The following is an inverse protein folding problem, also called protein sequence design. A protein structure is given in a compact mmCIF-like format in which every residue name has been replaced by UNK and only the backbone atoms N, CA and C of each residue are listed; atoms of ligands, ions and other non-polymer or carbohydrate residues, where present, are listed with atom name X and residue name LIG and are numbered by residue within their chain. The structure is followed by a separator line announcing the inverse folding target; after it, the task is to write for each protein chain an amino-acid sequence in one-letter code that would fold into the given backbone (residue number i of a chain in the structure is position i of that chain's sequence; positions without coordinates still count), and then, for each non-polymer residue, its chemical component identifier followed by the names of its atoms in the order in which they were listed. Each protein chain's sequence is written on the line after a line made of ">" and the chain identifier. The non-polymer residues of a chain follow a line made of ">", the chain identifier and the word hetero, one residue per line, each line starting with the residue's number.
data_IF_942970595756
#
_entry.id   IF_942970595756
#
_cell.length_a   1.000
_cell.length_b   1.000
_cell.length_c   1.000
_cell.angle_alpha   90.00
_cell.angle_beta   90.00
_cell.angle_gamma   90.00
#
_symmetry.space_group_name_H-M   'P 1'
#
loop_
_entity.id
_entity.type
_entity.pdbx_description
1 polymer ?
#
# COMPACT_ATOMS: atom_id res chain seq x y z
N UNK A 1 -4.92 9.75 -16.60
CA UNK A 1 -5.56 9.80 -15.58
C UNK A 1 -5.58 8.11 -14.79
N UNK A 2 -5.36 8.00 -13.70
CA UNK A 2 -5.90 6.86 -12.88
C UNK A 2 -7.16 6.72 -12.63
N UNK A 3 -7.52 5.50 -12.90
CA UNK A 3 -9.02 5.25 -12.74
C UNK A 3 -9.63 4.97 -11.61
N UNK A 4 -10.83 5.12 -11.24
CA UNK A 4 -11.78 4.76 -9.87
C UNK A 4 -11.78 3.40 -9.70
N UNK A 5 -12.03 2.79 -8.42
CA UNK A 5 -11.52 2.01 -8.22
C UNK A 5 -13.11 1.05 -7.85
N UNK A 6 -13.74 0.30 -7.81
CA UNK A 6 -15.10 -0.02 -7.79
C UNK A 6 -14.84 -0.98 -6.41
N UNK A 7 -15.84 -0.69 -5.55
CA UNK A 7 -16.04 -1.52 -4.57
C UNK A 7 -17.39 -2.64 -4.97
N UNK A 8 -16.66 -4.21 -4.87
CA UNK A 8 -17.49 -5.13 -5.35
C UNK A 8 -18.05 -6.04 -4.15
N UNK A 9 -19.29 -6.91 -4.39
CA UNK A 9 -19.24 -8.16 -3.56
C UNK A 9 -19.11 -9.22 -3.72
N UNK A 10 -18.18 -10.15 -2.95
CA UNK A 10 -17.60 -11.09 -3.07
C UNK A 10 -18.15 -12.60 -2.09
N UNK A 11 -18.35 -13.40 -2.47
CA UNK A 11 -18.84 -14.46 -1.38
C UNK A 11 -17.46 -14.99 -0.46
N UNK A 12 -17.92 -15.40 0.58
CA UNK A 12 -16.51 -15.51 1.42
C UNK A 12 -17.16 -16.47 2.58
N UNK A 13 -17.05 -17.93 1.94
CA UNK A 13 -17.99 -19.20 2.95
C UNK A 13 -19.60 -18.74 2.61
N UNK A 14 -20.08 -17.98 3.68
CA UNK A 14 -21.62 -18.41 4.18
C UNK A 14 -22.16 -16.73 4.01
N UNK A 15 -21.00 -16.04 3.46
CA UNK A 15 -21.13 -14.56 3.93
C UNK A 15 -20.64 -13.23 2.77
N UNK A 16 -21.65 -12.44 2.50
CA UNK A 16 -20.89 -11.95 1.50
C UNK A 16 -20.59 -10.18 2.15
N UNK A 17 -18.79 -10.11 1.47
CA UNK A 17 -18.05 -9.18 2.08
C UNK A 17 -17.90 -8.22 0.80
N UNK A 18 -18.15 -6.77 1.06
CA UNK A 18 -17.43 -5.91 0.31
C UNK A 18 -16.02 -5.81 0.01
N UNK A 19 -15.59 -5.68 -0.92
CA UNK A 19 -14.28 -5.58 -1.73
C UNK A 19 -14.03 -4.44 -1.96
N UNK A 20 -13.06 -3.33 -1.37
CA UNK A 20 -12.73 -2.55 -2.87
C UNK A 20 -11.23 -2.72 -3.22
N UNK A 21 -11.79 -2.21 -5.04
CA UNK A 21 -10.61 -3.26 -5.84
C UNK A 21 -9.27 -2.30 -6.06
N UNK A 22 -9.01 -1.77 -5.65
CA UNK A 22 -7.54 -0.93 -5.51
C UNK A 22 -6.28 -1.84 -6.76
N UNK A 23 -6.73 -2.99 -6.47
CA UNK A 23 -5.69 -3.56 -7.54
C UNK A 23 -6.51 -3.23 -9.18
N UNK A 24 -7.23 -2.65 -9.22
CA UNK A 24 -8.18 -2.39 -10.33
C UNK A 24 -7.75 -0.83 -11.19
N UNK A 25 -6.67 -0.35 -10.12
CA UNK A 25 -6.37 1.12 -10.86
C UNK A 25 -5.38 1.41 -11.99
N UNK A 26 -4.83 -0.09 -12.20
CA UNK A 26 -3.66 -0.16 -13.61
C UNK A 26 -4.29 -1.78 -13.76
N UNK A 27 -4.53 -1.32 -15.40
CA UNK A 27 -4.56 -2.67 -16.32
C UNK A 27 -3.61 -4.16 -15.80
N UNK A 28 -2.30 -3.86 -15.73
CA UNK A 28 -1.31 -4.97 -15.35
C UNK A 28 -0.01 -5.44 -16.42
N UNK A 29 -0.62 -4.20 -17.52
CA UNK A 29 0.32 -4.32 -18.33
C UNK A 29 0.41 -2.92 -18.93
N UNK A 30 0.25 -1.97 -18.76
CA UNK A 30 1.19 -0.59 -18.91
C UNK A 30 0.86 0.45 -18.07
N UNK A 31 0.11 -0.03 -16.78
CA UNK A 31 -0.19 0.86 -15.41
C UNK A 31 0.14 -0.26 -14.03
N UNK A 32 0.73 -0.58 -13.58
CA UNK A 32 1.01 -1.34 -12.10
C UNK A 32 -0.30 -1.47 -11.32
N UNK A 33 -0.91 -3.00 -11.19
CA UNK A 33 -2.52 -2.63 -10.26
C UNK A 33 -2.16 -2.42 -9.11
N UNK A 34 -2.07 -1.43 -8.51
CA UNK A 34 -1.86 -0.89 -7.25
C UNK A 34 -2.50 0.43 -6.86
N UNK A 35 -3.13 0.24 -5.75
CA UNK A 35 -3.44 1.14 -5.32
C UNK A 35 -3.26 2.38 -4.75
N UNK A 36 -1.97 2.26 -4.68
CA UNK A 36 -0.64 3.54 -4.18
C UNK A 36 -0.78 4.86 -4.98
N UNK A 37 -0.61 4.24 -6.38
CA UNK A 37 -0.74 5.04 -7.63
C UNK A 37 -1.64 6.45 -7.14
N UNK A 38 -2.60 6.52 -6.84
CA UNK A 38 -3.21 7.73 -6.52
C UNK A 38 -2.49 8.31 -5.50
N UNK A 39 -1.98 7.98 -4.65
CA UNK A 39 -1.15 9.26 -3.62
C UNK A 39 0.28 9.13 -4.14
N UNK A 40 0.84 8.61 -4.74
CA UNK A 40 2.26 8.64 -5.15
C UNK A 40 2.01 10.02 -6.54
N UNK A 41 0.88 9.69 -6.96
CA UNK A 41 0.35 10.75 -8.07
C UNK A 41 0.23 12.25 -7.24
N UNK A 42 -0.55 11.75 -6.57
CA UNK A 42 -0.78 13.27 -5.37
C UNK A 42 0.59 13.81 -4.86
N UNK A 43 1.35 12.88 -4.48
CA UNK A 43 2.98 13.47 -3.99
C UNK A 43 3.98 13.91 -4.62
N UNK A 44 3.85 13.35 -6.03
CA UNK A 44 4.82 13.92 -6.86
C UNK A 44 3.81 15.46 -7.75
N UNK A 45 2.50 15.62 -8.03
CA UNK A 45 1.95 16.77 -7.90
C UNK A 45 2.43 18.17 -7.21
N UNK A 46 2.75 17.87 -5.64
CA UNK A 46 3.67 18.54 -5.17
C UNK A 46 5.00 18.65 -4.90
N UNK A 47 5.33 18.34 -5.43
CA UNK A 47 6.97 17.90 -5.38
C UNK A 47 7.97 18.51 -6.32
N UNK A 48 8.42 19.87 -6.00
CA UNK A 48 9.17 20.78 -7.46
C UNK A 48 10.08 19.70 -8.28
N UNK A 49 9.90 19.31 -9.29
CA UNK A 49 10.52 18.86 -10.02
C UNK A 49 12.02 19.15 -10.64
N UNK A 50 12.45 20.35 -9.69
CA UNK A 50 13.70 20.92 -10.29
C UNK A 50 15.19 20.13 -10.05
N UNK A 51 14.98 18.94 -9.35
CA UNK A 51 16.16 17.84 -8.76
C UNK A 51 15.45 16.36 -9.51
N UNK A 52 15.96 15.44 -9.86
CA UNK A 52 15.70 14.28 -10.08
C UNK A 52 15.33 13.38 -8.97
N UNK A 53 14.87 12.40 -8.83
CA UNK A 53 13.71 11.93 -7.46
C UNK A 53 14.68 10.53 -8.00
N UNK A 54 15.20 9.83 -6.50
CA UNK A 54 15.53 8.80 -6.39
C UNK A 54 14.34 8.37 -5.19
N UNK A 55 14.36 6.28 -5.59
CA UNK A 55 13.24 6.04 -4.51
C UNK A 55 14.35 4.83 -4.34
N UNK A 56 14.56 4.13 -2.64
CA UNK A 56 14.45 2.78 -2.55
C UNK A 56 13.46 1.65 -2.61
N UNK A 57 13.50 0.83 -3.39
CA UNK A 57 12.28 -0.23 -3.75
C UNK A 57 12.61 -1.05 -2.84
N UNK A 58 11.62 -1.60 -2.44
CA UNK A 58 11.23 -3.16 -1.82
C UNK A 58 11.14 -4.15 -2.04
N UNK A 59 11.81 -5.58 -2.40
CA UNK A 59 10.93 -7.00 -3.23
C UNK A 59 9.71 -6.84 -2.75
N UNK A 60 8.67 -7.20 -3.87
CA UNK A 60 7.35 -7.56 -3.67
C UNK A 60 6.64 -6.27 -3.89
N UNK A 61 7.46 -5.13 -4.27
CA UNK A 61 6.45 -3.50 -4.55
C UNK A 61 6.62 -3.26 -5.58
N UNK A 62 5.23 -2.85 -6.61
CA UNK A 62 5.06 -1.98 -7.30
C UNK A 62 5.66 -0.88 -7.16
N UNK A 63 7.05 -0.38 -6.59
CA UNK A 63 7.39 1.17 -6.87
C UNK A 63 7.97 1.81 -7.16
N UNK A 64 8.67 0.64 -8.31
CA UNK A 64 9.64 1.05 -9.17
C UNK A 64 8.94 0.98 -10.50
N UNK A 65 8.31 0.04 -11.20
CA UNK A 65 6.80 0.68 -12.25
C UNK A 65 6.88 1.62 -11.88
N UNK A 66 5.61 1.71 -10.71
CA UNK A 66 4.45 3.09 -10.55
C UNK A 66 5.31 4.45 -10.67
N UNK A 67 6.66 4.74 -9.76
CA UNK A 67 7.34 5.78 -9.57
C UNK A 67 7.91 5.88 -11.72
N UNK A 68 8.48 4.95 -11.88
CA UNK A 68 8.70 5.29 -13.14
C UNK A 68 7.98 5.77 -14.41
N UNK A 69 6.65 5.24 -14.23
CA UNK A 69 5.58 5.09 -14.89
C UNK A 69 4.86 6.59 -14.72
N UNK A 70 4.92 7.31 -13.52
CA UNK A 70 4.40 8.72 -13.08
C UNK A 70 5.47 9.63 -13.27
N UNK A 71 6.55 9.63 -13.25
CA UNK A 71 7.90 10.40 -13.44
C UNK A 71 7.64 10.61 -14.81
N UNK A 72 7.90 9.63 -15.27
CA UNK A 72 7.80 9.88 -17.33
C UNK A 72 6.62 10.84 -17.66
N UNK A 73 5.62 10.55 -17.35
CA UNK A 73 4.31 11.12 -17.98
C UNK A 73 4.37 12.93 -16.93
N UNK A 74 5.35 13.18 -16.69
CA UNK A 74 5.32 14.26 -15.99
C UNK A 74 6.95 15.09 -16.43
N UNK A 75 7.80 14.19 -16.78
CA UNK A 75 8.82 14.70 -17.28
C UNK A 75 10.14 14.80 -16.34
N UNK A 76 9.79 13.99 -15.02
CA UNK A 76 10.53 14.27 -13.99
C UNK A 76 11.82 12.97 -14.07
N UNK A 77 12.94 13.17 -14.47
CA UNK A 77 13.96 12.13 -13.99
C UNK A 77 13.94 11.65 -12.84
N UNK A 78 13.63 10.32 -13.28
CA UNK A 78 13.68 8.97 -11.89
C UNK A 78 15.04 8.13 -11.94
N UNK A 79 15.65 7.57 -10.72
CA UNK A 79 16.36 6.41 -10.34
C UNK A 79 15.86 5.96 -9.41
N UNK A 80 15.79 4.45 -10.00
CA UNK A 80 14.82 3.22 -9.40
C UNK A 80 16.28 2.40 -8.43
N UNK A 81 16.76 3.16 -7.22
CA UNK A 81 17.63 2.51 -6.23
C UNK A 81 16.92 0.95 -5.59
N UNK A 82 17.88 -0.34 -5.83
CA UNK A 82 17.63 -1.49 -5.57
C UNK A 82 17.92 -2.28 -5.22
N UNK A 83 18.44 -3.24 -4.37
CA UNK A 83 19.23 -4.28 -3.71
C UNK A 83 18.79 -5.15 -4.65
N UNK A 84 19.44 -6.16 -5.23
CA UNK A 84 19.08 -7.56 -6.05
C UNK A 84 19.14 -8.73 -4.98
N UNK A 85 17.60 -9.35 -4.98
CA UNK A 85 17.95 -10.96 -4.15
C UNK A 85 16.73 -11.32 -5.04
N UNK A 86 16.88 -12.72 -4.32
CA UNK A 86 16.50 -14.05 -5.54
C UNK A 86 14.94 -13.87 -5.87
N UNK A 87 14.12 -13.23 -4.45
CA UNK A 87 12.90 -12.96 -4.50
C UNK A 87 12.64 -11.75 -6.09
N UNK A 88 13.67 -10.72 -6.32
CA UNK A 88 13.13 -9.67 -7.02
C UNK A 88 12.45 -10.22 -8.40
N UNK A 89 11.55 -9.32 -8.80
CA UNK A 89 10.93 -9.51 -9.99
C UNK A 89 11.53 -8.53 -11.04
N UNK A 90 12.00 -9.24 -12.12
CA UNK A 90 12.63 -8.69 -12.98
C UNK A 90 11.81 -8.81 -13.81
N UNK A 91 10.36 -8.80 -13.81
CA UNK A 91 9.31 -8.19 -14.46
C UNK A 91 9.13 -6.45 -14.28
N UNK A 92 9.57 -6.23 -13.01
CA UNK A 92 8.95 -4.90 -12.09
C UNK A 92 10.21 -3.79 -12.83
N UNK A 93 11.64 -4.34 -13.14
CA UNK A 93 12.84 -3.80 -13.58
C UNK A 93 12.56 -3.81 -14.85
N UNK A 94 12.00 -4.90 -15.56
CA UNK A 94 11.95 -4.40 -17.27
C UNK A 94 10.35 -3.09 -17.49
N UNK A 95 9.41 -3.42 -16.32
CA UNK A 95 8.75 -2.37 -16.39
C UNK A 95 9.09 -0.79 -16.30
N UNK A 96 9.81 -0.74 -15.41
CA UNK A 96 10.51 0.29 -14.83
C UNK A 96 11.28 0.73 -16.22
N UNK A 97 12.66 -0.08 -16.82
CA UNK A 97 13.11 0.60 -17.76
C UNK A 97 12.49 0.64 -19.06
N UNK A 98 11.17 0.00 -19.37
CA UNK A 98 10.24 0.43 -20.18
C UNK A 98 9.74 2.00 -20.48
N UNK A 99 9.90 2.55 -18.94
CA UNK A 99 9.62 4.08 -18.76
C UNK A 99 11.22 4.87 -18.73
N UNK A 100 12.01 4.60 -19.18
CA UNK A 100 13.39 5.33 -19.46
C UNK A 100 13.81 6.08 -17.54
N UNK A 101 13.66 4.73 -17.05
CA UNK A 101 14.23 5.12 -15.27
C UNK A 101 15.37 4.80 -15.45
N UNK A 102 16.78 5.57 -14.51
CA UNK A 102 18.27 5.37 -14.14
C UNK A 102 17.95 3.83 -13.11
N UNK A 103 18.82 3.09 -13.36
CA UNK A 103 19.33 2.19 -12.35
C UNK A 103 20.16 2.85 -11.10
N UNK A 104 19.98 2.34 -10.08
CA UNK A 104 21.27 2.28 -9.31
C UNK A 104 21.06 1.45 -8.14
N UNK A 105 21.99 0.67 -8.61
CA UNK A 105 21.83 -1.24 -8.19
C UNK A 105 22.90 -0.78 -6.54
N UNK A 106 22.51 -1.15 -5.64
CA UNK A 106 22.86 -1.48 -4.11
C UNK A 106 23.38 -3.01 -4.25
N UNK A 107 24.79 -3.30 -2.94
CA UNK A 107 24.87 -4.55 -2.60
C UNK A 107 24.05 -4.76 -1.99
N UNK A 108 23.49 -6.12 -1.67
CA UNK A 108 22.27 -6.21 -0.49
C UNK A 108 23.44 -6.08 0.80
N UNK A 109 21.74 -5.81 1.70
CA UNK A 109 21.95 -5.27 3.36
C UNK A 109 20.54 -5.34 3.72
N UNK A 110 20.42 -4.96 5.25
CA UNK A 110 19.36 -4.61 6.50
C UNK A 110 18.98 -3.21 5.59
N UNK A 111 17.43 -2.99 5.46
CA UNK A 111 16.85 -1.78 4.51
C UNK A 111 17.21 -0.49 5.42
N UNK A 112 17.84 -0.32 6.57
CA UNK A 112 18.22 0.67 7.66
C UNK A 112 19.41 1.22 6.71
N UNK A 113 20.14 0.51 6.32
CA UNK A 113 21.94 0.89 5.50
C UNK A 113 21.48 0.96 4.30
N UNK A 114 20.35 0.11 3.39
CA UNK A 114 20.19 0.16 1.92
C UNK A 114 19.77 1.99 2.23
N UNK A 115 18.52 2.32 3.04
CA UNK A 115 18.17 3.40 3.12
C UNK A 115 19.18 4.45 3.15
N UNK A 116 20.11 4.48 4.20
CA UNK A 116 21.23 5.44 4.74
C UNK A 116 22.08 5.65 3.24
N UNK A 117 22.47 4.85 2.61
CA UNK A 117 23.19 4.37 1.13
C UNK A 117 22.99 5.60 0.24
N UNK A 118 21.53 5.32 0.29
CA UNK A 118 20.76 5.80 -1.15
C UNK A 118 20.19 7.46 -0.98
N UNK A 119 20.07 7.81 0.38
CA UNK A 119 19.86 9.16 1.19
C UNK A 119 21.29 9.86 1.21
N UNK A 120 22.63 9.56 1.07
CA UNK A 120 24.41 9.39 0.88
C UNK A 120 24.04 10.28 -0.11
N UNK A 121 23.86 8.98 -1.52
CA UNK A 121 23.40 8.93 -2.98
C UNK A 121 23.32 10.66 -3.42
N UNK A 122 22.02 10.46 -2.78
CA UNK A 122 21.32 11.07 -3.17
C UNK A 122 21.33 12.92 -2.73
N UNK A 123 22.29 12.74 -1.62
CA UNK A 123 22.58 14.42 -1.04
C UNK A 123 24.07 14.74 -1.71
N UNK A 124 24.91 13.96 -1.93
CA UNK A 124 26.12 14.05 -2.94
C UNK A 124 25.96 14.39 -4.50
N UNK A 125 24.87 14.13 -5.21
CA UNK A 125 24.48 14.24 -6.60
C UNK A 125 23.01 15.23 -6.57
N UNK A 126 22.72 16.20 -5.64
CA UNK A 126 21.74 16.76 -5.51
C UNK A 126 20.38 16.66 -6.45
N UNK A 127 20.35 15.07 -5.97
CA UNK A 127 19.09 14.47 -5.77
C UNK A 127 17.85 14.28 -5.26
N UNK A 128 16.41 14.53 -5.08
CA UNK A 128 15.66 14.64 -3.93
C UNK A 128 15.07 13.45 -3.95
N UNK A 129 15.25 12.84 -2.45
CA UNK A 129 14.63 11.07 -2.11
C UNK A 129 13.36 11.43 -1.49
N UNK A 130 12.62 10.40 -2.50
CA UNK A 130 11.55 9.96 -1.81
C UNK A 130 11.70 9.65 -0.42
N UNK A 131 10.38 10.23 0.15
CA UNK A 131 10.06 9.78 1.99
C UNK A 131 9.72 8.14 1.49
N UNK A 132 11.20 7.04 2.43
CA UNK A 132 10.36 5.60 2.78
C UNK A 132 8.59 5.81 2.79
N UNK A 133 8.73 4.49 2.18
CA UNK A 133 7.16 3.95 1.85
C UNK A 133 6.47 5.33 1.60
N UNK A 134 6.90 6.29 1.37
CA UNK A 134 6.07 7.49 0.72
C UNK A 134 4.98 8.05 2.18
N UNK A 135 6.04 8.24 2.84
CA UNK A 135 5.07 8.80 4.07
C UNK A 135 5.29 10.26 4.05
N UNK A 136 4.33 10.42 3.03
CA UNK A 136 4.11 12.00 3.01
C UNK A 136 2.79 12.33 3.23
N UNK A 137 2.52 13.84 3.75
CA UNK A 137 0.80 14.63 3.98
C UNK A 137 0.10 14.24 2.64
N UNK A 138 0.01 14.64 1.41
CA UNK A 138 0.51 14.86 0.66
C UNK A 138 -0.59 13.27 -0.24
N UNK A 139 0.21 12.01 0.34
CA UNK A 139 0.10 10.97 0.02
C UNK A 139 -1.01 10.16 0.88
N UNK A 140 -0.97 10.86 1.88
CA UNK A 140 -1.80 10.15 2.75
C UNK A 140 -3.24 10.97 2.55
N UNK A 141 -3.74 12.09 2.52
CA UNK A 141 -4.49 13.10 2.38
C UNK A 141 -5.48 12.59 1.33
N UNK A 142 -4.45 12.38 0.18
CA UNK A 142 -5.31 11.74 -0.94
C UNK A 142 -5.56 10.43 -0.54
N UNK A 143 -4.90 9.37 -0.27
CA UNK A 143 -5.70 8.02 0.43
C UNK A 143 -6.71 8.57 1.15
N UNK A 144 -6.88 9.34 2.12
CA UNK A 144 -8.04 9.71 3.00
C UNK A 144 -9.52 9.79 1.82
N UNK A 145 -9.25 11.01 1.36
CA UNK A 145 -10.19 11.53 0.33
C UNK A 145 -10.70 10.55 -0.30
N UNK A 146 -10.34 9.51 -1.11
CA UNK A 146 -10.20 8.20 -1.60
C UNK A 146 -11.27 7.70 -0.49
N UNK A 147 -10.44 7.27 0.74
CA UNK A 147 -11.60 6.37 1.52
C UNK A 147 -12.71 7.07 2.24
N UNK A 148 -12.79 8.36 2.19
CA UNK A 148 -14.00 8.98 2.42
C UNK A 148 -14.94 8.78 1.81
N UNK A 149 -14.76 8.72 0.37
CA UNK A 149 -15.78 8.26 -0.87
C UNK A 149 -16.24 7.24 -0.75
N UNK A 150 -15.08 5.85 -0.46
CA UNK A 150 -15.98 4.69 0.11
C UNK A 150 -16.71 4.61 0.91
N UNK A 151 -16.52 5.68 1.95
CA UNK A 151 -17.41 4.52 3.52
C UNK A 151 -18.80 5.89 3.70
N UNK A 152 -18.84 7.20 2.46
CA UNK A 152 -19.87 7.57 2.72
C UNK A 152 -21.26 6.74 1.57
N UNK A 153 -20.82 5.90 0.75
CA UNK A 153 -21.72 4.92 0.07
C UNK A 153 -21.76 3.80 0.69
N UNK A 154 -20.50 3.12 1.62
CA UNK A 154 -20.63 1.65 2.20
C UNK A 154 -20.34 1.81 3.54
N UNK A 155 -21.60 1.69 4.30
CA UNK A 155 -21.54 1.76 6.00
C UNK A 155 -21.19 0.34 6.40
N UNK A 156 -19.94 0.14 7.14
CA UNK A 156 -19.57 -1.19 7.00
C UNK A 156 -19.39 -1.40 8.82
N UNK A 157 -18.92 -2.15 9.52
CA UNK A 157 -18.75 -2.51 10.56
C UNK A 157 -17.48 -2.54 11.05
N UNK A 158 -16.87 -3.08 10.00
CA UNK A 158 -15.28 -3.60 9.93
C UNK A 158 -14.45 -3.53 8.86
N UNK A 159 -13.67 -3.06 9.03
CA UNK A 159 -12.26 -2.54 7.65
C UNK A 159 -11.29 -3.37 8.34
N UNK A 160 -10.91 -4.32 6.98
CA UNK A 160 -9.61 -5.40 6.72
C UNK A 160 -8.49 -4.70 5.96
N UNK A 161 -7.64 -4.38 6.12
CA UNK A 161 -6.94 -3.85 5.08
C UNK A 161 -5.11 -4.20 5.47
N UNK A 162 -4.39 -4.70 4.51
CA UNK A 162 -3.19 -4.91 5.00
C UNK A 162 -2.12 -3.81 5.45
N UNK A 163 -1.08 -4.07 6.34
CA UNK A 163 0.20 -2.93 6.56
C UNK A 163 1.23 -3.80 6.05
N UNK A 164 2.56 -3.02 5.66
CA UNK A 164 3.70 -3.41 5.84
C UNK A 164 4.35 -2.24 6.36
N UNK A 165 4.22 -1.12 6.03
CA UNK A 165 4.96 -0.01 7.04
C UNK A 165 3.75 0.50 7.81
N UNK A 166 2.63 0.61 7.37
CA UNK A 166 1.70 1.15 8.27
C UNK A 166 0.97 2.48 7.47
N UNK A 167 1.64 2.91 6.51
CA UNK A 167 1.27 4.23 6.16
C UNK A 167 0.43 4.83 5.16
N UNK A 168 0.05 3.56 4.24
CA UNK A 168 -1.52 3.26 3.37
C UNK A 168 -2.70 3.40 3.77
N UNK A 169 -2.66 2.26 5.12
CA UNK A 169 -3.01 1.83 5.76
C UNK A 169 -3.75 2.85 6.90
N UNK A 170 -2.82 3.96 7.41
CA UNK A 170 -2.89 5.05 8.09
C UNK A 170 -4.10 6.15 7.50
N UNK A 171 -3.56 6.30 6.05
CA UNK A 171 -4.09 7.21 5.00
C UNK A 171 -6.09 6.87 4.98
N UNK A 172 -6.12 5.47 4.74
CA UNK A 172 -7.25 4.56 4.57
C UNK A 172 -8.19 5.08 5.72
N UNK A 173 -6.95 4.41 7.51
CA UNK A 173 -7.82 4.36 8.47
C UNK A 173 -8.01 5.50 8.85
N UNK A 174 -7.58 6.95 8.43
CA UNK A 174 -8.18 8.20 9.07
C UNK A 174 -9.56 9.07 8.33
N UNK A 175 -9.99 8.24 7.52
CA UNK A 175 -11.34 8.32 7.17
C UNK A 175 -12.37 7.20 7.69
N UNK A 176 -12.17 6.31 8.27
CA UNK A 176 -12.70 5.46 9.07
C UNK A 176 -12.83 5.41 10.45
N UNK A 177 -12.38 6.35 11.21
CA UNK A 177 -12.19 6.81 12.72
C UNK A 177 -13.60 6.14 13.55
N UNK A 178 -13.47 5.59 13.95
CA UNK A 178 -14.77 5.32 14.89
C UNK A 178 -15.34 6.51 15.99
N UNK A 179 -15.82 7.16 16.06
CA UNK A 179 -16.34 8.11 17.34
C UNK A 179 -16.44 9.24 16.82
N UNK A 180 -16.26 9.92 15.58
CA UNK A 180 -17.10 11.25 15.22
C UNK A 180 -17.93 11.36 14.89
N UNK A 181 -18.98 10.28 14.69
CA UNK A 181 -21.00 10.36 14.69
C UNK A 181 -21.37 10.31 16.03
N UNK A 182 -21.54 11.81 16.55
CA UNK A 182 -22.53 12.05 17.80
C UNK A 182 -23.61 10.83 17.89
N UNK A 183 -23.86 10.77 16.62
CA UNK A 183 -24.84 9.61 16.70
C UNK A 183 -24.97 7.98 16.59
N UNK A 184 -23.30 7.68 16.61
CA UNK A 184 -23.59 6.37 16.02
C UNK A 184 -23.20 5.64 17.23
N UNK A 185 -23.62 4.54 18.09
CA UNK A 185 -23.31 3.24 18.61
C UNK A 185 -22.51 2.74 17.99
N UNK A 186 -22.02 2.77 17.24
CA UNK A 186 -20.90 2.29 15.78
C UNK A 186 -20.13 0.73 16.95
N UNK A 187 -19.86 -0.04 16.65
CA UNK A 187 -19.04 -1.33 16.97
C UNK A 187 -17.77 -1.15 16.04
N UNK A 188 -17.65 -0.18 15.50
CA UNK A 188 -16.62 0.31 14.17
C UNK A 188 -15.25 -0.38 14.43
N UNK A 189 -14.61 -1.03 13.96
CA UNK A 189 -13.24 -1.97 13.93
C UNK A 189 -12.49 -1.78 12.94
N UNK A 190 -11.67 -1.87 13.40
CA UNK A 190 -10.57 -1.79 12.19
C UNK A 190 -9.50 -2.77 12.35
N UNK A 191 -8.97 -4.03 11.08
CA UNK A 191 -8.23 -5.41 11.94
C UNK A 191 -7.05 -4.91 10.61
N UNK A 192 -5.88 -4.52 11.11
CA UNK A 192 -4.59 -4.04 10.32
C UNK A 192 -4.10 -5.53 10.42
N UNK A 193 -3.71 -6.11 8.86
CA UNK A 193 -2.78 -7.94 9.28
C UNK A 193 -1.73 -6.91 8.66
N UNK A 194 -0.64 -7.57 9.49
CA UNK A 194 0.83 -7.04 9.26
C UNK A 194 2.09 -8.04 9.35
N UNK A 195 2.39 -8.59 8.54
CA UNK A 195 4.05 -9.68 8.69
C UNK A 195 4.91 -8.70 9.10
N UNK A 196 4.90 -7.39 9.49
CA UNK A 196 5.64 -6.30 10.60
C UNK A 196 6.10 -6.80 11.73
N UNK A 197 6.54 -6.08 12.63
CA UNK A 197 6.45 -6.00 13.89
C UNK A 197 5.23 -4.74 14.32
N UNK A 198 4.49 -5.70 15.04
CA UNK A 198 3.32 -5.19 15.50
C UNK A 198 3.15 -3.50 16.12
N UNK A 199 4.23 -3.52 17.07
CA UNK A 199 4.71 -2.35 17.74
C UNK A 199 4.51 -1.12 16.77
N UNK A 200 5.76 -1.00 15.58
CA UNK A 200 5.63 -0.60 14.64
C UNK A 200 4.91 0.36 13.89
N UNK A 201 3.37 -0.79 13.49
CA UNK A 201 2.37 -0.29 12.93
C UNK A 201 1.86 0.63 14.22
N UNK A 202 1.64 0.25 15.62
CA UNK A 202 1.14 1.45 15.85
C UNK A 202 1.73 2.85 16.33
N UNK A 203 3.24 2.65 16.42
CA UNK A 203 3.82 3.61 16.52
C UNK A 203 4.04 4.52 15.11
N UNK A 204 3.18 4.05 14.14
CA UNK A 204 3.07 4.48 12.95
C UNK A 204 1.83 5.18 12.98
N UNK A 205 0.83 4.40 13.46
CA UNK A 205 -0.44 5.17 13.77
C UNK A 205 -0.59 5.80 14.41
N UNK A 206 -0.11 6.30 15.45
CA UNK A 206 -0.02 7.32 16.86
C UNK A 206 0.70 8.50 16.00
N UNK A 207 1.80 8.35 15.51
CA UNK A 207 2.81 8.84 14.79
C UNK A 207 1.72 10.32 13.12
N UNK A 208 0.98 9.36 13.28
CA UNK A 208 -0.31 9.96 12.49
C UNK A 208 -1.88 10.46 12.59
N UNK A 209 -1.68 10.23 13.97
CA UNK A 209 -2.87 11.05 15.25
C UNK A 209 -4.18 10.04 15.22
N UNK A 210 -4.23 8.77 14.51
CA UNK A 210 -4.77 7.37 14.55
C UNK A 210 -5.01 7.03 16.07
N UNK A 211 -6.52 7.02 16.87
CA UNK A 211 -6.57 6.52 17.89
C UNK A 211 -6.47 5.16 17.93
N UNK A 212 -6.31 4.71 19.16
CA UNK A 212 -5.97 2.93 18.80
C UNK A 212 -7.11 2.20 19.68
N UNK A 213 -8.08 2.87 20.61
CA UNK A 213 -8.82 1.71 20.73
C UNK A 213 -9.88 1.23 19.83
N UNK A 214 -9.98 1.64 18.66
CA UNK A 214 -11.06 0.55 17.76
C UNK A 214 -9.68 -0.12 17.01
N UNK A 215 -8.70 -0.14 16.90
CA UNK A 215 -7.53 -0.73 15.82
C UNK A 215 -7.58 -2.22 16.41
N UNK A 216 -6.82 -3.02 16.11
CA UNK A 216 -6.72 -4.00 16.17
C UNK A 216 -5.40 -4.76 14.95
N UNK A 217 -4.64 -4.80 15.21
CA UNK A 217 -2.98 -5.27 14.75
C UNK A 217 -2.52 -6.67 14.88
N UNK A 218 -3.07 -7.33 14.39
CA UNK A 218 -2.79 -9.03 14.28
C UNK A 218 -1.32 -9.03 13.11
N UNK A 219 -0.69 -9.94 13.60
CA UNK A 219 0.60 -10.51 13.09
C UNK A 219 0.05 -11.44 12.05
N UNK A 220 0.28 -11.81 10.80
CA UNK A 220 0.29 -13.21 10.36
C UNK A 220 1.12 -14.01 10.77
N UNK A 221 1.04 -15.14 10.91
CA UNK A 221 1.87 -16.13 10.99
C UNK A 221 2.79 -16.85 9.59
N UNK A 222 2.77 -16.10 8.47
CA UNK A 222 3.29 -16.13 7.36
C UNK A 222 4.38 -14.81 7.47
N UNK A 223 5.40 -15.05 7.12
CA UNK A 223 6.63 -14.52 7.18
C UNK A 223 6.96 -13.31 5.74
N UNK A 224 7.44 -12.42 5.84
CA UNK A 224 8.10 -11.26 4.44
C UNK A 224 8.01 -12.56 3.19
N UNK A 225 8.93 -12.97 3.13
CA UNK A 225 9.35 -14.16 2.05
C UNK A 225 8.23 -15.42 1.47
N UNK A 226 7.26 -15.71 2.55
CA UNK A 226 6.25 -16.48 1.86
C UNK A 226 5.34 -15.60 1.87
N UNK A 227 5.70 -15.96 0.05
CA UNK A 227 4.53 -15.81 -0.95
C UNK A 227 3.27 -16.32 -0.92
N UNK A 228 1.72 -16.28 -0.79
CA UNK A 228 0.88 -17.28 -0.73
C UNK A 228 0.74 -17.09 -2.09
N UNK A 229 1.51 -17.93 -3.32
CA UNK A 229 0.85 -17.44 -4.75
C UNK A 229 0.01 -18.47 -4.88
N UNK A 230 -0.03 -20.03 -4.33
CA UNK A 230 -0.92 -20.74 -4.47
C UNK A 230 -2.39 -20.59 -3.57
N UNK A 231 -2.76 -19.35 -2.71
CA UNK A 231 -4.19 -19.70 -2.01
C UNK A 231 -4.53 -18.73 -2.87
N UNK A 232 -6.00 -19.48 -2.95
CA UNK A 232 -6.91 -19.13 -3.80
C UNK A 232 -7.35 -18.02 -3.04
N UNK A 233 -7.76 -16.68 -4.03
CA UNK A 233 -8.86 -15.60 -4.10
C UNK A 233 -9.70 -15.06 -5.30
N UNK A 234 -10.91 -14.53 -4.47
CA UNK A 234 -11.89 -14.72 -5.82
C UNK A 234 -11.14 -13.79 -6.49
N UNK A 235 -10.61 -12.76 -6.29
CA UNK A 235 -9.85 -11.65 -7.21
C UNK A 235 -8.35 -11.46 -6.86
N UNK A 236 -7.56 -10.57 -8.26
CA UNK A 236 -6.44 -10.29 -8.37
C UNK A 236 -5.46 -9.65 -6.81
N UNK A 237 -5.32 -10.45 -6.21
CA UNK A 237 -4.65 -10.23 -5.24
C UNK A 237 -3.05 -10.38 -4.74
N UNK A 238 -2.39 -9.45 -4.04
CA UNK A 238 -0.61 -9.41 -3.90
C UNK A 238 -0.26 -10.67 -2.87
N UNK A 239 0.46 -11.16 -3.44
CA UNK A 239 0.82 -12.76 -2.23
C UNK A 239 1.74 -12.18 -1.42
N UNK A 240 2.24 -11.18 -1.25
CA UNK A 240 2.88 -10.62 0.02
C UNK A 240 2.30 -9.93 1.20
N UNK A 241 1.14 -9.41 1.28
CA UNK A 241 0.26 -8.11 1.83
C UNK A 241 -1.32 -8.80 1.81
N UNK A 242 -2.00 -8.88 0.84
CA UNK A 242 -3.21 -8.72 0.73
C UNK A 242 -3.97 -10.25 0.96
N UNK A 243 -3.22 -10.77 0.68
CA UNK A 243 -3.49 -12.33 0.64
C UNK A 243 -3.43 -12.78 1.90
N UNK A 244 -2.28 -12.73 2.38
CA UNK A 244 -2.03 -12.72 3.84
C UNK A 244 -3.66 -12.24 5.02
N UNK A 245 -3.92 -11.00 4.28
CA UNK A 245 -5.07 -10.63 5.06
C UNK A 245 -5.75 -10.89 4.77
N UNK A 246 -6.67 -11.73 3.44
CA UNK A 246 -7.56 -12.21 3.07
C UNK A 246 -7.84 -13.41 3.92
N UNK A 247 -6.75 -14.23 3.66
CA UNK A 247 -6.71 -15.83 4.59
C UNK A 247 -6.88 -15.26 6.14
N UNK A 248 -6.29 -13.99 6.37
CA UNK A 248 -6.76 -14.24 7.98
C UNK A 248 -8.32 -13.70 7.75
N UNK A 249 -8.81 -12.68 7.10
CA UNK A 249 -10.28 -12.69 7.21
C UNK A 249 -11.55 -13.81 7.23
N UNK A 250 -10.78 -15.29 6.21
CA UNK A 250 -11.16 -15.98 5.94
C UNK A 250 -10.99 -17.14 7.38
N UNK A 251 -10.08 -17.17 7.91
CA UNK A 251 -10.00 -17.64 9.50
C UNK A 251 -11.36 -16.70 10.71
N UNK A 252 -11.20 -15.30 10.47
CA UNK A 252 -11.92 -15.22 11.92
C UNK A 252 -12.92 -14.38 11.25
N UNK A 253 -14.27 -14.78 9.82
CA UNK A 253 -14.93 -13.88 9.32
C UNK A 253 -16.60 -14.73 10.60
N UNK A 254 -16.27 -15.50 10.82
CA UNK A 254 -17.20 -15.85 11.70
C UNK A 254 -17.68 -15.28 13.45
N UNK A 255 -16.46 -14.64 13.76
CA UNK A 255 -16.03 -13.84 15.01
C UNK A 255 -16.45 -12.30 14.77
N UNK A 256 -16.72 -11.92 13.11
CA UNK A 256 -16.55 -10.46 13.20
C UNK A 256 -18.61 -10.08 12.47
N UNK A 257 -18.91 -10.04 13.57
CA UNK A 257 -20.79 -9.23 13.03
C UNK A 257 -20.97 -8.05 12.67
N UNK A 258 -21.91 -7.54 11.45
CA UNK A 258 -21.97 -6.47 10.93
C UNK A 258 -21.56 -6.75 9.51
N UNK A 259 -21.21 -5.70 8.96
CA UNK A 259 -20.63 -5.71 7.40
C UNK A 259 -19.05 -5.55 7.79
N UNK A 260 -18.60 -5.83 6.96
CA UNK A 260 -17.09 -6.05 6.29
C UNK A 260 -16.41 -6.02 5.02
N UNK A 261 -15.90 -5.04 5.12
CA UNK A 261 -14.91 -4.01 4.18
C UNK A 261 -13.53 -4.81 4.24
N UNK A 262 -13.24 -5.75 2.62
CA UNK A 262 -12.11 -5.68 2.75
C UNK A 262 -11.48 -4.76 1.22
N UNK A 263 -10.11 -4.32 2.19
CA UNK A 263 -9.32 -3.26 1.07
C UNK A 263 -8.26 -3.72 0.30
N UNK A 264 -8.31 -4.24 -0.74
CA UNK A 264 -7.31 -5.24 -1.52
C UNK A 264 -6.21 -3.83 -2.25
N UNK A 265 -5.51 -3.60 -1.72
CA UNK A 265 -4.53 -2.45 -2.09
C UNK A 265 -3.93 -2.79 -3.58
N UNK A 266 -3.51 -4.03 -3.41
CA UNK A 266 -2.60 -4.23 -5.04
C UNK A 266 -2.99 -5.79 -5.81
N UNK A 267 -2.96 -6.02 -6.56
CA UNK A 267 -3.06 -7.03 -7.71
C UNK A 267 -1.76 -8.06 -7.76
N UNK A 268 -1.84 -9.51 -8.58
CA UNK A 268 -0.50 -10.53 -8.30
C UNK A 268 0.69 -9.63 -9.25
N UNK A 269 1.67 -9.96 -8.60
CA UNK A 269 3.17 -9.60 -8.84
C UNK A 269 3.49 -11.05 -9.69
#
# INVERSE_FOLDING_TARGET
>A
MLLETPVEHHRLKNRNILVKRDDLMGDGQTLPPWGKMAGIDALLENLNPKYPLIHLAVNGSWSGWALSYLCKQRGIKFIYAYAPSKTYSQFILDKAKENDCEFHELKPNMMAILYNRVNSYAKKNDIQMLPYAFDHVDYRNNLKQRADEVFKEHLVDHLVISAGSGVTSSGIIQSYQPGNDLFSNSNKQVHTITVSNINTIYEKYKSHSIASSAINVDKTKYEFDNMMIDYEVPFPCNGTWDRKAWWWLEQKESQLNGDILFWNIGGNI
#
